data_IF_435876987261
#
_entry.id   IF_435876987261
#
_cell.length_a   1.000
_cell.length_b   1.000
_cell.length_c   1.000
_cell.angle_alpha   90.00
_cell.angle_beta   90.00
_cell.angle_gamma   90.00
#
_symmetry.space_group_name_H-M   'P 1'
#
loop_
_entity.id
_entity.type
_entity.pdbx_description
1 polymer ?
#
# COMPACT_ATOMS: atom_id res chain seq x y z
N UNK A 1 -0.53 -15.66 13.44
CA UNK A 1 0.21 -15.51 12.24
C UNK A 1 1.45 -15.96 11.80
N UNK A 2 1.38 -16.23 10.66
CA UNK A 2 2.83 -16.60 10.05
C UNK A 2 3.58 -15.61 10.11
N UNK A 3 4.93 -15.82 9.66
CA UNK A 3 5.68 -14.19 9.47
C UNK A 3 5.35 -14.07 7.87
N UNK A 4 5.19 -15.75 7.00
CA UNK A 4 5.03 -14.91 5.80
C UNK A 4 3.51 -13.98 5.61
N UNK A 5 2.64 -14.59 6.31
CA UNK A 5 1.73 -13.64 6.42
C UNK A 5 1.43 -12.11 6.79
N UNK A 6 2.40 -12.40 7.75
CA UNK A 6 2.67 -10.65 8.33
C UNK A 6 3.75 -9.79 7.02
N UNK A 7 4.23 -10.48 6.01
CA UNK A 7 5.11 -10.22 5.21
C UNK A 7 3.90 -9.45 4.23
N UNK A 8 3.31 -10.47 3.71
CA UNK A 8 2.39 -9.96 2.92
C UNK A 8 1.73 -8.93 2.92
N UNK A 9 1.25 -9.01 4.04
CA UNK A 9 -0.13 -8.24 4.53
C UNK A 9 0.70 -6.92 4.91
N UNK A 10 2.00 -6.47 5.65
CA UNK A 10 2.48 -5.59 5.20
C UNK A 10 2.79 -4.66 3.81
N UNK A 11 3.22 -5.85 2.83
CA UNK A 11 3.82 -4.99 1.31
C UNK A 11 2.52 -4.33 0.35
N UNK A 12 1.06 -5.43 0.76
CA UNK A 12 0.27 -5.32 0.37
C UNK A 12 -0.59 -3.33 0.41
N UNK A 13 -0.33 -3.55 1.81
CA UNK A 13 -0.71 -2.21 2.60
C UNK A 13 0.13 -0.86 2.08
N UNK A 14 1.27 -1.48 2.15
CA UNK A 14 2.22 -0.46 1.85
C UNK A 14 2.11 0.25 0.29
N UNK A 15 2.03 -1.09 -0.64
CA UNK A 15 1.72 -0.82 -1.83
C UNK A 15 0.33 0.18 -1.99
N UNK A 16 -0.68 -0.26 -1.52
CA UNK A 16 -2.05 0.37 -1.54
C UNK A 16 -2.11 1.61 -0.82
N UNK A 17 -1.49 1.97 -0.15
CA UNK A 17 -0.88 3.42 0.66
C UNK A 17 -0.66 4.22 -0.58
N UNK A 18 1.03 3.65 -1.16
CA UNK A 18 1.61 4.18 -2.17
C UNK A 18 0.37 4.47 -3.19
N UNK A 19 0.00 3.77 -3.76
CA UNK A 19 -0.84 3.81 -4.98
C UNK A 19 -1.94 4.83 -4.84
N UNK A 20 -2.77 4.67 -3.66
CA UNK A 20 -3.80 5.99 -3.15
C UNK A 20 -3.12 7.25 -3.46
N UNK A 21 -1.67 7.55 -2.56
CA UNK A 21 -1.03 8.73 -2.39
C UNK A 21 -1.18 9.04 -4.38
N UNK A 22 -0.59 8.32 -5.11
CA UNK A 22 -0.26 8.54 -6.43
C UNK A 22 -1.30 9.44 -7.09
N UNK A 23 -2.82 8.57 -7.01
CA UNK A 23 -3.96 9.14 -7.82
C UNK A 23 -4.36 10.15 -6.91
N UNK A 24 -4.52 10.47 -5.57
CA UNK A 24 -4.83 11.64 -5.21
C UNK A 24 -3.92 12.85 -5.34
N UNK A 25 -2.28 12.64 -6.04
CA UNK A 25 -1.94 13.65 -5.96
C UNK A 25 -1.88 13.90 -7.65
N UNK A 26 -2.45 13.06 -8.85
CA UNK A 26 -2.97 13.14 -10.00
C UNK A 26 -4.10 14.35 -9.97
N UNK A 27 -5.00 14.02 -9.13
CA UNK A 27 -6.75 14.23 -8.41
C UNK A 27 -6.01 15.90 -8.47
N UNK A 28 -4.92 16.13 -7.79
CA UNK A 28 -4.76 17.54 -6.62
C UNK A 28 -4.09 18.56 -7.25
N UNK A 29 -3.24 17.78 -8.24
CA UNK A 29 -2.24 18.28 -8.76
C UNK A 29 -2.45 18.67 -10.49
#
# INVERSE_FOLDING_TARGET
MSQATKIVLGTVSVSAVLAAALLFGILLG
#
